data_IF_899499509536
#
_entry.id   IF_899499509536
#
_cell.length_a   1.000
_cell.length_b   1.000
_cell.length_c   1.000
_cell.angle_alpha   90.00
_cell.angle_beta   90.00
_cell.angle_gamma   90.00
#
_symmetry.space_group_name_H-M   'P 1'
#
loop_
_entity.id
_entity.type
_entity.pdbx_description
1 polymer ?
#
# COMPACT_ATOMS: atom_id res chain seq x y z
N UNK A 1 29.98 -2.51 25.18
CA UNK A 1 31.20 -3.24 24.43
C UNK A 1 32.14 -3.96 25.13
N UNK A 2 32.19 -5.43 24.62
CA UNK A 2 33.07 -6.40 25.88
C UNK A 2 33.59 -7.57 24.22
N UNK A 3 35.23 -7.56 24.04
CA UNK A 3 36.00 -8.54 23.53
C UNK A 3 36.60 -7.56 22.67
N UNK A 4 38.19 -7.66 22.83
CA UNK A 4 39.33 -6.96 22.35
C UNK A 4 39.72 -8.02 21.68
N UNK A 5 40.48 -7.54 20.35
CA UNK A 5 40.49 -7.63 19.11
C UNK A 5 41.33 -9.70 18.56
N UNK A 6 41.22 -10.03 19.93
CA UNK A 6 41.72 -11.55 19.92
C UNK A 6 40.95 -12.69 19.40
N UNK A 7 41.68 -13.18 18.32
CA UNK A 7 40.73 -14.18 16.55
C UNK A 7 40.12 -15.40 17.78
N UNK A 8 39.03 -15.34 18.08
CA UNK A 8 38.70 -16.98 18.21
C UNK A 8 38.89 -17.61 17.28
N UNK A 9 39.32 -19.30 17.14
CA UNK A 9 39.10 -20.30 16.01
C UNK A 9 37.78 -20.62 16.41
N UNK A 10 36.87 -20.92 15.56
CA UNK A 10 35.53 -21.21 15.39
C UNK A 10 35.50 -21.87 14.05
N UNK A 11 34.42 -23.23 14.23
CA UNK A 11 33.95 -23.80 12.82
C UNK A 11 33.16 -23.03 12.26
N UNK A 12 33.03 -22.38 11.10
CA UNK A 12 31.75 -21.41 10.40
C UNK A 12 30.98 -22.54 9.94
N UNK A 13 29.91 -22.67 10.06
CA UNK A 13 29.03 -23.99 9.80
C UNK A 13 28.07 -23.18 8.50
N UNK A 14 27.88 -22.02 9.13
CA UNK A 14 26.97 -21.41 7.27
C UNK A 14 27.23 -19.92 7.54
N UNK A 15 27.35 -18.97 6.38
CA UNK A 15 27.47 -17.69 6.33
C UNK A 15 25.90 -17.47 5.70
N UNK A 16 25.29 -17.24 6.18
CA UNK A 16 23.86 -16.44 6.83
C UNK A 16 23.69 -14.82 5.99
N UNK A 17 22.60 -14.47 4.85
CA UNK A 17 22.99 -13.08 4.30
C UNK A 17 22.25 -11.90 5.69
N UNK A 18 21.90 -12.40 6.71
CA UNK A 18 21.42 -11.96 7.92
C UNK A 18 21.01 -12.13 9.13
N UNK A 19 21.11 -11.88 10.34
CA UNK A 19 20.79 -12.61 11.64
C UNK A 19 20.26 -11.13 12.14
N UNK A 20 18.75 -11.31 12.75
CA UNK A 20 18.58 -10.30 13.87
C UNK A 20 19.74 -9.81 14.87
N UNK A 21 19.87 -8.08 15.10
CA UNK A 21 20.13 -7.65 16.35
C UNK A 21 21.89 -7.75 15.63
N UNK A 22 22.32 -8.76 15.15
CA UNK A 22 23.35 -8.63 14.29
C UNK A 22 24.15 -7.63 13.56
N UNK A 23 25.34 -7.23 13.68
CA UNK A 23 25.64 -6.49 12.48
C UNK A 23 25.43 -6.42 10.71
N UNK A 24 26.12 -5.45 10.50
CA UNK A 24 26.30 -6.20 8.23
C UNK A 24 27.65 -7.35 8.28
N UNK A 25 27.84 -7.95 9.12
CA UNK A 25 28.79 -9.19 9.00
C UNK A 25 28.54 -9.97 10.23
N UNK A 26 28.24 -11.23 9.84
CA UNK A 26 28.03 -12.14 11.31
C UNK A 26 28.11 -13.46 10.33
N UNK A 27 28.67 -14.40 11.24
CA UNK A 27 28.62 -16.10 11.13
C UNK A 27 28.12 -16.71 11.87
N UNK A 28 27.65 -17.80 11.47
CA UNK A 28 26.85 -19.31 12.22
C UNK A 28 28.22 -20.22 12.44
N UNK A 29 28.35 -19.84 13.53
CA UNK A 29 29.52 -20.83 14.03
C UNK A 29 28.91 -21.87 15.11
N UNK A 30 29.87 -23.17 15.21
CA UNK A 30 29.34 -24.31 16.36
C UNK A 30 29.09 -23.96 17.46
N UNK A 31 28.12 -24.44 17.81
CA UNK A 31 28.02 -23.75 19.75
C UNK A 31 29.16 -24.22 20.89
N UNK A 32 29.17 -25.46 20.49
CA UNK A 32 29.93 -25.56 21.58
C UNK A 32 31.45 -25.45 21.59
N UNK A 33 32.30 -25.46 19.91
CA UNK A 33 33.32 -25.03 20.23
C UNK A 33 33.66 -23.75 20.50
N UNK A 34 32.46 -22.70 20.09
CA UNK A 34 32.78 -21.67 20.14
C UNK A 34 33.02 -21.08 21.75
N UNK A 35 31.94 -21.90 22.64
CA UNK A 35 31.38 -21.54 24.26
C UNK A 35 32.81 -22.23 24.49
N UNK A 36 32.91 -23.37 24.42
CA UNK A 36 34.82 -23.63 24.93
C UNK A 36 35.70 -23.01 24.59
N UNK A 37 35.80 -21.86 23.45
CA UNK A 37 36.82 -21.46 23.30
C UNK A 37 36.89 -19.99 24.01
N UNK A 38 35.46 -19.23 23.92
CA UNK A 38 35.35 -18.40 24.75
C UNK A 38 35.92 -18.32 26.52
N UNK A 39 35.41 -19.72 26.82
CA UNK A 39 35.34 -19.61 28.21
C UNK A 39 36.72 -20.62 28.95
N UNK A 40 37.55 -20.75 27.68
CA UNK A 40 39.06 -21.00 27.94
C UNK A 40 40.22 -19.30 27.90
N UNK A 41 39.47 -18.43 26.94
CA UNK A 41 40.01 -16.68 27.23
C UNK A 41 39.69 -16.68 28.34
N UNK A 42 38.43 -16.00 28.29
CA UNK A 42 37.73 -15.63 30.11
C UNK A 42 36.07 -16.53 30.08
N UNK A 43 36.59 -17.29 31.79
CA UNK A 43 35.28 -17.88 31.81
C UNK A 43 34.14 -17.16 32.11
N UNK A 44 33.42 -18.18 31.81
CA UNK A 44 31.92 -17.42 31.52
C UNK A 44 31.32 -16.88 30.37
N UNK A 45 32.25 -16.31 29.82
CA UNK A 45 31.73 -15.96 28.27
C UNK A 45 30.82 -16.67 27.36
N UNK A 46 31.32 -18.02 27.27
CA UNK A 46 30.79 -18.92 26.81
C UNK A 46 29.46 -19.22 26.73
N UNK A 47 28.43 -18.48 27.92
CA UNK A 47 26.80 -18.65 28.02
C UNK A 47 26.15 -18.38 26.98
N UNK A 48 24.98 -19.20 26.60
CA UNK A 48 24.19 -18.79 25.79
C UNK A 48 22.97 -17.72 26.98
N UNK A 49 23.02 -16.85 26.20
CA UNK A 49 21.78 -15.84 26.46
C UNK A 49 20.63 -15.34 25.49
N UNK A 50 20.77 -15.95 24.96
CA UNK A 50 19.27 -16.05 23.82
C UNK A 50 19.06 -17.37 22.82
N UNK A 51 17.98 -17.89 22.61
CA UNK A 51 17.34 -18.74 22.40
C UNK A 51 16.59 -18.75 21.56
N UNK A 52 16.66 -19.02 19.65
CA UNK A 52 15.95 -18.67 18.96
C UNK A 52 14.97 -19.71 17.94
N UNK A 53 13.58 -20.10 18.83
CA UNK A 53 12.96 -21.53 18.30
C UNK A 53 11.91 -21.24 17.13
N UNK A 54 11.97 -22.14 16.42
CA UNK A 54 11.09 -22.19 14.94
C UNK A 54 9.76 -23.26 15.37
N UNK A 55 8.63 -23.00 15.13
CA UNK A 55 7.52 -23.86 15.00
C UNK A 55 6.85 -23.95 13.53
N UNK A 56 6.93 -25.20 13.34
CA UNK A 56 5.88 -25.70 11.83
C UNK A 56 4.52 -25.04 12.16
N UNK A 57 3.95 -24.66 11.03
CA UNK A 57 2.68 -23.96 11.30
C UNK A 57 1.90 -24.94 11.73
N UNK A 58 0.85 -24.23 12.68
CA UNK A 58 -0.25 -24.90 13.74
C UNK A 58 0.46 -25.03 14.46
N UNK A 59 1.40 -25.50 15.15
CA UNK A 59 2.36 -25.88 16.36
C UNK A 59 2.50 -24.20 17.36
N UNK A 60 2.52 -23.36 16.81
CA UNK A 60 3.23 -22.12 17.68
C UNK A 60 2.57 -22.06 18.69
N UNK A 61 1.39 -22.46 18.74
CA UNK A 61 0.73 -22.14 20.06
C UNK A 61 0.68 -23.19 21.10
N UNK A 62 0.80 -24.84 20.77
CA UNK A 62 1.57 -25.51 22.11
C UNK A 62 2.88 -25.27 21.85
N UNK A 63 3.55 -25.01 21.05
CA UNK A 63 5.28 -24.77 21.90
C UNK A 63 5.14 -23.36 22.82
N UNK A 64 4.51 -22.50 22.36
CA UNK A 64 3.72 -20.80 23.65
C UNK A 64 3.41 -21.69 24.51
N UNK A 65 2.63 -22.56 24.46
CA UNK A 65 2.43 -23.28 25.92
C UNK A 65 3.07 -23.82 26.73
N UNK A 66 3.77 -24.69 26.55
CA UNK A 66 4.93 -25.52 26.74
C UNK A 66 5.88 -24.72 27.23
N UNK A 67 6.27 -23.58 26.64
CA UNK A 67 6.90 -23.05 26.78
C UNK A 67 6.94 -22.07 28.09
N UNK A 68 5.51 -21.55 28.47
CA UNK A 68 5.09 -21.17 29.55
C UNK A 68 4.91 -22.11 31.01
N UNK A 69 4.84 -23.15 30.61
CA UNK A 69 5.10 -24.18 31.67
C UNK A 69 6.43 -24.23 32.16
N UNK A 70 6.38 -25.02 33.60
CA UNK A 70 7.94 -24.83 34.42
C UNK A 70 8.62 -26.61 33.36
N UNK A 71 10.19 -26.56 33.75
CA UNK A 71 10.64 -24.97 33.74
C UNK A 71 11.39 -24.05 33.24
N UNK A 72 10.50 -23.99 32.14
CA UNK A 72 10.49 -22.82 31.32
C UNK A 72 10.09 -21.59 31.56
N UNK A 73 8.85 -21.59 32.31
CA UNK A 73 8.32 -20.60 33.30
C UNK A 73 9.44 -19.37 33.81
N UNK A 74 10.80 -19.23 34.10
CA UNK A 74 11.76 -18.71 34.49
C UNK A 74 12.50 -17.85 33.01
N UNK A 75 12.09 -18.53 31.74
CA UNK A 75 12.64 -17.85 30.71
C UNK A 75 11.77 -16.55 29.89
N UNK A 76 12.45 -15.23 29.83
CA UNK A 76 11.64 -14.31 28.63
C UNK A 76 11.31 -14.57 27.69
N UNK A 77 10.21 -15.40 27.34
CA UNK A 77 9.32 -15.73 26.21
C UNK A 77 9.14 -14.58 25.30
N UNK A 78 9.42 -14.25 24.00
CA UNK A 78 8.74 -13.21 23.28
C UNK A 78 8.37 -13.82 22.17
N UNK A 79 7.25 -13.89 22.12
CA UNK A 79 6.46 -14.76 21.01
C UNK A 79 6.10 -13.43 19.62
N UNK A 80 6.50 -13.87 18.31
CA UNK A 80 6.26 -13.10 17.08
C UNK A 80 4.94 -12.82 16.89
N UNK A 81 3.81 -14.36 17.30
CA UNK A 81 2.34 -13.67 16.97
C UNK A 81 2.04 -12.83 17.40
N UNK A 82 2.73 -12.82 19.08
CA UNK A 82 2.00 -11.65 20.48
C UNK A 82 2.62 -10.43 19.66
N UNK A 83 3.70 -9.75 19.71
CA UNK A 83 3.69 -8.70 18.73
C UNK A 83 3.41 -8.54 17.58
N UNK A 84 2.82 -9.41 16.92
CA UNK A 84 2.46 -9.01 15.32
C UNK A 84 0.96 -8.68 16.05
N UNK A 85 0.16 -9.31 17.14
CA UNK A 85 -1.52 -8.79 17.67
C UNK A 85 -1.29 -7.67 18.06
N UNK A 86 -0.33 -6.74 18.62
CA UNK A 86 0.06 -5.74 19.18
C UNK A 86 0.19 -4.35 18.88
N UNK A 87 0.92 -4.75 17.33
CA UNK A 87 1.26 -3.79 16.28
C UNK A 87 0.28 -3.63 15.07
N UNK A 88 -0.73 -4.84 15.07
CA UNK A 88 -1.77 -4.25 14.14
C UNK A 88 -2.90 -3.93 15.10
N UNK A 89 -3.06 -3.59 16.53
CA UNK A 89 -4.10 -3.37 17.27
C UNK A 89 -3.65 -2.00 17.60
N UNK A 90 -2.12 -1.37 17.29
CA UNK A 90 -1.91 0.44 17.37
C UNK A 90 -3.25 1.17 17.41
N UNK A 91 -3.72 1.76 18.20
CA UNK A 91 -4.46 2.76 17.89
C UNK A 91 -4.20 4.04 17.10
N UNK A 92 -2.86 4.08 16.94
CA UNK A 92 -2.24 4.97 16.03
C UNK A 92 -2.34 4.96 14.64
N UNK A 93 -2.07 3.52 14.07
CA UNK A 93 -1.55 2.98 12.98
C UNK A 93 -3.36 3.28 12.54
N UNK A 94 -4.22 2.72 13.19
CA UNK A 94 -5.59 2.34 12.94
C UNK A 94 -6.30 3.99 13.12
N UNK A 95 -5.96 4.91 14.01
CA UNK A 95 -6.59 6.72 13.56
C UNK A 95 -6.04 7.02 11.91
N UNK A 96 -4.68 6.69 11.80
CA UNK A 96 -4.18 7.50 10.60
C UNK A 96 -4.46 6.81 9.05
N UNK A 97 -4.70 5.29 9.73
CA UNK A 97 -5.71 4.77 8.06
C UNK A 97 -7.00 5.24 7.93
N UNK A 98 -7.50 5.35 9.15
CA UNK A 98 -9.08 5.70 9.16
C UNK A 98 -9.17 7.52 8.61
N UNK A 99 -7.99 8.34 8.98
CA UNK A 99 -8.09 9.26 7.84
C UNK A 99 -7.58 9.35 7.00
N UNK A 100 -6.62 8.18 6.20
CA UNK A 100 -6.64 7.95 4.81
C UNK A 100 -7.27 7.82 4.02
N UNK A 101 -8.21 6.78 4.26
CA UNK A 101 -9.36 6.24 3.63
C UNK A 101 -10.39 7.22 3.84
N UNK A 102 -10.86 7.94 4.49
CA UNK A 102 -11.61 8.90 4.46
C UNK A 102 -10.81 10.09 3.42
N UNK A 103 -10.14 10.88 3.16
CA UNK A 103 -9.12 11.38 2.40
C UNK A 103 -9.35 10.94 1.21
N UNK A 104 -9.01 9.36 1.17
CA UNK A 104 -9.33 9.00 -0.25
C UNK A 104 -10.44 9.20 -1.19
N UNK A 105 -11.29 8.60 -0.14
CA UNK A 105 -12.82 8.69 -0.54
C UNK A 105 -13.14 10.11 -1.04
N UNK A 106 -13.14 11.21 -0.28
CA UNK A 106 -13.47 12.83 -0.45
C UNK A 106 -12.08 12.96 -2.41
N UNK A 107 -11.27 12.48 -2.20
CA UNK A 107 -10.28 12.84 -3.41
C UNK A 107 -11.16 12.03 -4.38
N UNK A 108 -11.84 10.59 -4.54
CA UNK A 108 -12.41 9.97 -5.62
C UNK A 108 -13.60 10.60 -5.84
N UNK A 109 -14.38 11.35 -4.68
CA UNK A 109 -16.03 12.00 -5.00
C UNK A 109 -15.28 13.42 -6.05
N UNK A 110 -14.08 13.97 -5.42
CA UNK A 110 -13.95 15.62 -6.26
C UNK A 110 -13.46 14.96 -7.82
N UNK A 111 -12.60 13.76 -7.70
CA UNK A 111 -12.29 13.55 -9.32
C UNK A 111 -13.60 13.17 -9.80
N UNK A 112 -14.20 12.22 -9.33
CA UNK A 112 -16.06 12.17 -9.68
C UNK A 112 -16.50 13.80 -10.31
N UNK A 113 -16.26 14.11 -9.61
CA UNK A 113 -17.27 15.51 -9.86
C UNK A 113 -16.88 16.41 -11.15
N UNK A 114 -15.27 16.16 -11.19
CA UNK A 114 -14.49 16.83 -12.01
C UNK A 114 -14.83 16.16 -13.65
N UNK A 115 -14.95 14.78 -13.65
CA UNK A 115 -15.80 13.94 -15.00
C UNK A 115 -17.04 14.53 -15.07
N UNK A 116 -17.74 14.93 -14.46
CA UNK A 116 -19.04 15.20 -14.50
C UNK A 116 -19.12 16.64 -15.15
N UNK A 117 -18.64 17.51 -14.49
CA UNK A 117 -17.93 18.69 -14.92
C UNK A 117 -17.62 19.19 -16.61
N UNK A 118 -16.69 17.88 -16.94
CA UNK A 118 -15.80 18.20 -18.40
C UNK A 118 -17.30 18.06 -18.64
N UNK A 119 -17.73 16.86 -19.02
CA UNK A 119 -19.08 16.14 -19.33
C UNK A 119 -19.69 17.39 -19.98
N UNK A 120 -20.53 18.08 -18.77
CA UNK A 120 -21.22 19.17 -18.56
C UNK A 120 -20.68 20.29 -19.60
N UNK A 121 -19.38 20.70 -19.50
CA UNK A 121 -18.68 21.61 -19.95
C UNK A 121 -19.27 21.16 -21.49
N UNK A 122 -18.36 20.19 -22.23
CA UNK A 122 -18.27 19.78 -23.54
C UNK A 122 -19.47 20.00 -24.06
N UNK A 123 -20.67 19.58 -23.27
CA UNK A 123 -22.63 19.37 -23.74
C UNK A 123 -22.74 21.21 -24.29
N UNK A 124 -21.92 21.74 -22.96
CA UNK A 124 -22.65 23.70 -23.19
C UNK A 124 -22.31 23.61 -24.57
N UNK A 125 -20.53 23.72 -24.85
CA UNK A 125 -19.93 23.97 -26.20
C UNK A 125 -20.59 23.57 -27.32
N UNK A 126 -20.84 22.49 -27.37
CA UNK A 126 -21.53 22.04 -28.59
C UNK A 126 -22.96 21.74 -28.97
N UNK A 127 -23.74 22.99 -27.86
CA UNK A 127 -25.12 22.82 -27.64
C UNK A 127 -25.54 23.39 -29.19
N UNK A 128 -25.02 24.07 -29.55
CA UNK A 128 -25.57 24.70 -30.93
C UNK A 128 -24.99 23.94 -32.19
N UNK A 129 -24.38 22.81 -32.34
CA UNK A 129 -23.87 21.86 -33.48
C UNK A 129 -24.72 20.76 -33.20
N UNK A 130 -25.02 20.62 -32.03
CA UNK A 130 -25.72 19.82 -31.74
C UNK A 130 -27.57 19.77 -32.31
N UNK A 131 -27.81 20.93 -32.01
CA UNK A 131 -29.30 21.61 -32.85
C UNK A 131 -28.98 21.24 -33.88
N UNK A 132 -27.94 21.82 -35.09
CA UNK A 132 -28.29 21.59 -36.51
C UNK A 132 -27.75 20.20 -36.73
N UNK A 133 -27.05 19.43 -36.43
CA UNK A 133 -27.57 17.80 -36.40
C UNK A 133 -28.88 17.04 -36.34
N UNK A 134 -29.41 17.40 -35.30
CA UNK A 134 -31.03 17.06 -34.85
C UNK A 134 -32.07 17.53 -35.71
N UNK A 135 -31.69 18.46 -36.66
CA UNK A 135 -32.39 18.94 -37.86
C UNK A 135 -31.66 18.65 -38.88
N UNK A 136 -30.51 18.29 -39.18
CA UNK A 136 -30.28 17.54 -40.13
C UNK A 136 -30.42 15.59 -40.16
N UNK A 137 -31.30 15.25 -39.51
CA UNK A 137 -32.31 13.86 -38.60
C UNK A 137 -30.91 13.02 -37.87
N UNK A 138 -29.87 13.35 -37.65
CA UNK A 138 -28.59 11.83 -37.60
C UNK A 138 -29.29 12.04 -35.30
N UNK A 139 -29.45 10.54 -35.71
CA UNK A 139 -29.77 9.69 -34.44
C UNK A 139 -28.78 10.03 -33.24
N UNK A 140 -29.53 10.27 -31.96
CA UNK A 140 -28.97 10.85 -30.96
C UNK A 140 -28.19 9.59 -29.87
N UNK A 141 -28.04 8.91 -30.48
CA UNK A 141 -26.81 6.98 -30.29
C UNK A 141 -25.72 7.72 -30.45
N UNK A 142 -25.45 8.56 -31.73
CA UNK A 142 -24.12 8.73 -32.56
C UNK A 142 -23.49 9.79 -31.26
N UNK A 143 -24.33 10.67 -30.90
CA UNK A 143 -24.03 12.05 -30.04
C UNK A 143 -23.55 11.21 -28.52
N UNK A 144 -23.94 10.78 -28.10
CA UNK A 144 -23.35 9.38 -26.75
C UNK A 144 -22.20 9.37 -26.99
N UNK A 145 -22.18 8.52 -28.15
CA UNK A 145 -20.83 7.87 -28.53
C UNK A 145 -19.69 8.76 -28.40
N UNK A 146 -19.92 9.65 -29.46
CA UNK A 146 -18.85 11.21 -29.34
C UNK A 146 -18.63 11.65 -27.77
N UNK A 147 -19.43 11.91 -27.09
CA UNK A 147 -19.34 13.18 -25.70
C UNK A 147 -18.56 11.24 -24.92
N UNK A 148 -19.27 10.11 -25.00
CA UNK A 148 -18.43 9.05 -24.18
C UNK A 148 -17.20 8.74 -24.86
N UNK A 149 -16.84 8.46 -26.28
CA UNK A 149 -15.00 8.42 -26.50
C UNK A 149 -14.50 9.31 -25.68
N UNK A 150 -14.51 10.79 -26.21
CA UNK A 150 -13.52 11.71 -25.33
C UNK A 150 -13.79 11.83 -23.83
N UNK A 151 -14.75 11.54 -23.06
CA UNK A 151 -14.58 11.71 -21.38
C UNK A 151 -13.58 9.86 -21.68
N UNK A 152 -14.29 9.10 -22.28
CA UNK A 152 -13.00 7.86 -21.97
C UNK A 152 -11.83 8.14 -22.07
N UNK A 153 -11.20 9.12 -23.37
CA UNK A 153 -9.94 9.20 -23.47
C UNK A 153 -8.98 9.88 -22.47
N UNK A 154 -9.94 10.96 -22.03
CA UNK A 154 -9.33 11.80 -20.75
C UNK A 154 -9.13 10.56 -19.40
N UNK A 155 -10.41 9.80 -19.33
CA UNK A 155 -9.87 8.84 -18.31
C UNK A 155 -9.29 7.84 -17.97
N UNK A 156 -9.17 7.13 -19.44
CA UNK A 156 -8.00 6.04 -20.07
C UNK A 156 -6.80 6.56 -19.83
N UNK A 157 -6.24 8.62 -19.74
CA UNK A 157 -4.83 8.94 -19.53
C UNK A 157 -4.61 9.14 -18.30
N UNK A 158 -5.86 9.96 -17.70
CA UNK A 158 -5.84 10.76 -16.14
C UNK A 158 -5.46 9.67 -15.11
N UNK A 159 -6.49 8.73 -14.70
CA UNK A 159 -6.28 7.47 -13.98
C UNK A 159 -4.71 6.56 -14.49
N UNK A 160 -4.32 6.51 -14.84
CA UNK A 160 -2.62 5.72 -14.83
C UNK A 160 -1.52 6.74 -14.47
N UNK A 161 -2.04 7.94 -15.14
CA UNK A 161 -1.38 8.89 -14.77
C UNK A 161 -0.94 9.52 -13.40
N UNK A 162 -2.23 9.47 -12.92
CA UNK A 162 -2.47 9.75 -11.33
C UNK A 162 -2.28 8.70 -10.41
N UNK A 163 -1.91 7.29 -10.75
CA UNK A 163 -1.65 6.39 -10.34
C UNK A 163 -0.20 6.25 -10.14
N UNK A 164 0.55 6.35 -11.31
CA UNK A 164 2.02 6.42 -11.26
C UNK A 164 2.51 7.97 -10.21
N UNK A 165 1.51 8.68 -10.60
CA UNK A 165 2.25 10.21 -9.29
C UNK A 165 2.08 9.77 -7.95
N UNK A 166 0.85 9.25 -7.79
CA UNK A 166 0.63 8.64 -5.94
C UNK A 166 1.39 7.34 -6.04
N UNK A 167 1.77 6.87 -6.71
CA UNK A 167 3.05 5.49 -6.27
C UNK A 167 4.67 6.04 -6.53
N UNK A 168 4.71 7.26 -7.29
CA UNK A 168 6.09 8.20 -6.76
C UNK A 168 6.41 8.74 -5.85
N UNK A 169 5.17 9.28 -5.40
CA UNK A 169 5.05 9.94 -4.20
C UNK A 169 5.27 9.10 -3.03
N UNK A 170 4.51 8.42 -3.29
CA UNK A 170 4.50 7.24 -1.76
C UNK A 170 6.00 6.84 -1.59
N UNK A 171 6.70 6.72 -2.94
CA UNK A 171 8.30 5.79 -3.03
C UNK A 171 8.88 6.87 -2.17
N UNK A 172 8.73 8.36 -3.09
CA UNK A 172 9.58 9.52 -2.08
C UNK A 172 8.90 9.63 -0.62
N UNK A 173 8.12 9.59 0.11
CA UNK A 173 7.61 9.61 1.36
C UNK A 173 8.09 8.56 1.98
N UNK A 174 8.38 7.59 1.62
CA UNK A 174 9.21 6.47 1.59
C UNK A 174 10.68 6.46 2.57
N UNK A 175 11.10 7.02 1.08
CA UNK A 175 12.81 7.02 1.15
C UNK A 175 13.11 8.36 2.35
N UNK A 176 11.55 9.42 2.36
CA UNK A 176 11.83 10.76 3.41
C UNK A 176 12.26 10.04 4.68
N UNK A 177 11.07 9.50 5.12
CA UNK A 177 10.96 9.19 6.38
C UNK A 177 12.26 7.88 7.07
N UNK A 178 12.80 7.64 5.66
CA UNK A 178 14.44 6.47 6.31
C UNK A 178 15.29 7.65 6.69
N UNK A 179 15.29 9.04 5.97
CA UNK A 179 16.14 9.44 6.33
C UNK A 179 15.91 10.36 7.26
N UNK A 180 14.90 10.75 8.06
CA UNK A 180 14.53 11.21 8.94
C UNK A 180 14.72 10.87 10.75
N UNK A 181 14.57 9.66 10.63
CA UNK A 181 13.76 9.00 11.88
C UNK A 181 15.21 8.26 12.66
N UNK A 182 16.74 8.47 12.44
CA UNK A 182 17.54 8.00 12.88
C UNK A 182 19.03 8.29 12.50
N UNK A 183 19.06 8.59 11.44
CA UNK A 183 19.83 8.74 10.42
C UNK A 183 21.02 6.85 10.49
N UNK A 184 20.20 6.37 10.36
CA UNK A 184 20.50 4.90 10.19
C UNK A 184 18.88 4.13 9.35
N UNK A 185 19.64 3.53 8.99
CA UNK A 185 18.30 3.16 7.71
C UNK A 185 17.71 2.29 8.12
N UNK A 186 16.46 2.04 8.14
CA UNK A 186 15.78 0.84 8.77
C UNK A 186 15.77 -0.35 8.39
N UNK A 187 16.44 -1.17 9.64
CA UNK A 187 16.60 -2.78 8.90
C UNK A 187 15.67 -3.63 9.31
N UNK A 188 14.47 -4.28 8.83
CA UNK A 188 14.35 -4.44 7.48
C UNK A 188 14.14 -3.09 6.86
N UNK A 189 14.43 -2.75 5.62
CA UNK A 189 14.10 -1.32 4.80
C UNK A 189 12.61 -1.69 4.52
N UNK A 190 11.92 -0.22 4.53
CA UNK A 190 10.76 -0.28 4.39
C UNK A 190 10.13 -0.74 2.92
N UNK A 191 9.76 -1.45 2.79
CA UNK A 191 8.75 -1.81 1.23
C UNK A 191 7.70 -1.40 1.35
N UNK A 192 7.26 -1.06 0.42
CA UNK A 192 6.35 -0.65 0.03
C UNK A 192 5.25 -2.09 -0.53
N UNK A 193 4.20 -2.44 0.60
CA UNK A 193 3.12 -3.18 0.54
C UNK A 193 2.44 -3.34 -0.57
N UNK A 194 2.82 -2.98 -1.40
CA UNK A 194 1.98 -2.53 -2.90
C UNK A 194 2.26 -3.91 -4.10
N UNK A 195 1.61 -4.95 -4.04
CA UNK A 195 2.06 -6.08 -5.13
C UNK A 195 1.12 -5.65 -6.56
N UNK A 196 1.75 -6.23 -7.32
CA UNK A 196 1.29 -6.14 -8.96
C UNK A 196 0.32 -6.31 -9.45
N UNK A 197 -0.87 -7.36 -8.14
CA UNK A 197 -2.32 -7.31 -8.34
C UNK A 197 -3.23 -6.39 -7.60
N UNK A 198 -2.55 -5.81 -6.65
CA UNK A 198 -3.14 -4.48 -5.87
C UNK A 198 -2.78 -3.44 -6.91
N UNK A 199 -2.06 -2.90 -7.53
CA UNK A 199 -2.13 -1.73 -9.10
C UNK A 199 -2.95 -2.04 -10.03
N UNK A 200 -2.83 -3.17 -10.43
CA UNK A 200 -4.10 -3.78 -11.08
C UNK A 200 -5.75 -3.48 -11.29
N UNK A 201 -5.54 -4.27 -9.64
CA UNK A 201 -7.03 -3.88 -8.93
C UNK A 201 -7.23 -2.09 -8.69
N UNK A 202 -6.56 -1.46 -8.22
CA UNK A 202 -6.64 -0.02 -8.24
C UNK A 202 -7.16 0.55 -9.68
N UNK A 203 -6.07 0.27 -10.25
CA UNK A 203 -6.61 0.55 -11.71
C UNK A 203 -7.53 0.62 -12.81
N UNK A 204 -8.13 -1.31 -12.32
CA UNK A 204 -9.27 -1.92 -12.84
C UNK A 204 -10.31 -1.06 -12.36
N UNK A 205 -10.58 -0.73 -10.81
CA UNK A 205 -11.49 0.27 -10.52
C UNK A 205 -11.68 1.60 -10.43
N UNK A 206 -10.48 2.46 -10.84
CA UNK A 206 -10.34 3.66 -10.92
C UNK A 206 -11.86 3.95 -12.25
N UNK A 207 -10.60 3.32 -13.68
CA UNK A 207 -10.97 3.11 -15.30
C UNK A 207 -12.18 2.41 -14.72
N UNK A 208 -13.27 1.82 -14.52
CA UNK A 208 -14.56 1.22 -14.25
C UNK A 208 -15.32 2.13 -13.97
N UNK A 209 -15.03 3.18 -12.62
CA UNK A 209 -15.70 3.76 -11.81
C UNK A 209 -15.69 5.29 -12.75
N UNK A 210 -14.55 5.67 -13.25
CA UNK A 210 -14.53 6.86 -14.36
C UNK A 210 -15.65 6.51 -15.61
N UNK A 211 -15.64 5.51 -16.06
CA UNK A 211 -16.05 5.02 -17.29
C UNK A 211 -17.50 4.94 -17.19
N UNK A 212 -17.83 4.44 -16.10
CA UNK A 212 -19.23 4.21 -15.56
C UNK A 212 -19.77 5.60 -15.02
N UNK A 213 -19.40 6.50 -14.51
CA UNK A 213 -19.81 7.94 -14.19
C UNK A 213 -19.95 8.99 -15.68
N UNK A 214 -18.63 8.71 -16.68
CA UNK A 214 -18.52 9.24 -17.97
C UNK A 214 -20.08 8.76 -18.67
N UNK A 215 -20.39 7.33 -18.62
CA UNK A 215 -21.63 6.99 -19.30
C UNK A 215 -23.25 7.44 -18.70
N UNK A 216 -23.31 7.44 -17.26
CA UNK A 216 -24.20 7.47 -16.46
C UNK A 216 -24.63 9.30 -17.14
N UNK A 217 -23.64 10.23 -17.12
CA UNK A 217 -23.57 11.50 -17.02
C UNK A 217 -23.91 11.96 -18.48
N UNK A 218 -23.13 11.32 -19.63
CA UNK A 218 -23.77 11.27 -21.05
C UNK A 218 -25.01 10.70 -21.35
N UNK A 219 -25.39 9.44 -20.32
CA UNK A 219 -26.85 8.94 -20.74
C UNK A 219 -27.66 9.91 -20.06
N UNK A 220 -27.86 10.54 -19.04
CA UNK A 220 -28.90 11.35 -18.12
C UNK A 220 -29.14 12.53 -18.92
N UNK A 221 -27.96 13.43 -19.66
CA UNK A 221 -28.16 14.68 -19.97
C UNK A 221 -29.16 14.75 -21.44
N UNK A 222 -29.23 13.34 -21.93
CA UNK A 222 -30.28 13.24 -23.55
C UNK A 222 -31.83 12.75 -22.74
N UNK A 223 -31.81 12.83 -21.72
CA UNK A 223 -33.48 12.56 -21.06
C UNK A 223 -33.83 13.75 -20.88
N UNK A 224 -33.75 14.89 -20.31
CA UNK A 224 -34.15 15.49 -19.75
C UNK A 224 -35.20 16.72 -21.45
N UNK A 225 -36.55 16.50 -20.80
CA UNK A 225 -36.94 16.86 -22.23
C UNK A 225 -36.89 18.79 -22.28
N UNK A 226 -37.48 19.17 -24.12
CA UNK A 226 -36.62 20.21 -24.39
C UNK A 226 -37.00 21.00 -23.88
N UNK A 227 -35.93 22.38 -23.74
CA UNK A 227 -36.53 23.57 -23.09
C UNK A 227 -37.28 24.40 -23.71
N UNK A 228 -38.64 24.62 -23.22
CA UNK A 228 -39.30 25.08 -24.18
C UNK A 228 -39.37 26.39 -24.80
N UNK A 229 -39.76 26.97 -26.04
CA UNK A 229 -39.36 27.97 -27.20
C UNK A 229 -39.42 29.08 -26.54
N UNK A 230 -39.07 30.11 -26.64
CA UNK A 230 -38.92 31.47 -26.03
C UNK A 230 -40.93 32.28 -26.72
N UNK A 231 -41.07 31.50 -27.99
CA UNK A 231 -42.20 32.15 -28.88
C UNK A 231 -43.48 32.30 -28.07
N UNK A 232 -43.73 32.04 -26.87
CA UNK A 232 -45.16 31.98 -26.32
C UNK A 232 -44.89 33.06 -25.31
N UNK A 233 -44.58 34.23 -25.76
CA UNK A 233 -45.18 35.27 -24.67
C UNK A 233 -46.66 36.26 -25.10
N UNK A 234 -47.72 35.26 -24.99
CA UNK A 234 -49.17 36.20 -25.26
C UNK A 234 -49.02 37.83 -24.84
N UNK A 235 -48.89 39.05 -25.90
CA UNK A 235 -49.47 39.54 -25.52
C UNK A 235 -50.75 40.20 -24.92
#
# INVERSE_FOLDING_TARGET
MVGGDRPVAARVVRVVPRFPTAGDRFVVADTRALADALDAGEPGTGSVSELWLWAPDGRAGALAQALAAAPFDRLAVDLRQTRQVQLTGDPVARGAAGLLTASALVAVLVGMLAVVLLVVAERRDESAELYAWESDGIPPATLRRSLFVRAAAVVSGAVPAGLLVGLALSRVTAVLVQVTAGGTAPKPPLALATGPGWVAGVLALGLAAGLAVAAVVAGSALRERMPRRPEEVPS
#
